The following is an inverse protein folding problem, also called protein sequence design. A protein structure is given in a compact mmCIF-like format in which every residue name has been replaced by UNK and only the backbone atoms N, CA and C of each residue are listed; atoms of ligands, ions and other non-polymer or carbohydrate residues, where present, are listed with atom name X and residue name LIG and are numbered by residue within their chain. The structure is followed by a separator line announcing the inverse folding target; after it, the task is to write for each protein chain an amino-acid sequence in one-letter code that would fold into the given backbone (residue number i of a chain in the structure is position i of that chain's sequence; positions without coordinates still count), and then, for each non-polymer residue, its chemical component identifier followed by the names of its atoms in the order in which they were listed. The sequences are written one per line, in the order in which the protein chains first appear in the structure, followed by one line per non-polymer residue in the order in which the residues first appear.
data_IF_382610499978
#
_entry.id   IF_382610499978
#
_cell.length_a   1.000
_cell.length_b   1.000
_cell.length_c   1.000
_cell.angle_alpha   90.00
_cell.angle_beta   90.00
_cell.angle_gamma   90.00
#
_symmetry.space_group_name_H-M   'P 1'
#
loop_
_entity.id
_entity.type
_entity.pdbx_description
1 polymer ?
#
# COMPACT_ATOMS: atom_id res chain seq x y z
N UNK A 1 15.79 4.97 -14.35
CA UNK A 1 14.63 4.62 -13.84
C UNK A 1 13.69 5.69 -14.03
N UNK A 2 12.57 5.58 -14.42
CA UNK A 2 11.30 6.43 -15.03
C UNK A 2 10.29 7.13 -13.84
N UNK A 3 10.92 7.84 -13.06
CA UNK A 3 10.57 8.22 -12.47
C UNK A 3 9.24 8.89 -12.16
N UNK A 4 8.88 10.02 -13.44
CA UNK A 4 7.67 10.56 -13.67
C UNK A 4 6.87 9.43 -13.98
N UNK A 5 6.79 8.34 -14.50
CA UNK A 5 6.15 7.28 -14.51
C UNK A 5 5.42 6.71 -14.18
N UNK A 6 6.32 6.40 -12.76
CA UNK A 6 6.02 5.92 -11.30
C UNK A 6 5.06 6.92 -10.65
N UNK A 7 5.39 7.48 -10.34
CA UNK A 7 4.82 8.80 -9.66
C UNK A 7 3.47 9.36 -9.93
N UNK A 8 3.27 9.08 -11.40
CA UNK A 8 2.09 9.25 -12.24
C UNK A 8 1.21 8.12 -11.84
N UNK A 9 1.91 7.17 -11.51
CA UNK A 9 1.24 5.93 -11.33
C UNK A 9 0.40 5.64 -10.06
N UNK A 10 1.50 6.26 -9.26
CA UNK A 10 1.07 6.58 -7.55
C UNK A 10 -0.21 7.15 -7.94
N UNK A 11 0.21 8.31 -8.43
CA UNK A 11 -1.21 9.16 -8.29
C UNK A 11 -2.35 8.54 -8.92
N UNK A 12 -2.44 7.92 -10.00
CA UNK A 12 -3.93 7.07 -10.44
C UNK A 12 -3.99 5.98 -9.38
N UNK A 13 -3.08 5.25 -8.75
CA UNK A 13 -3.46 4.24 -7.86
C UNK A 13 -4.58 4.68 -7.02
N UNK A 14 -3.45 6.22 -5.94
CA UNK A 14 -5.17 6.78 -5.31
C UNK A 14 -5.84 6.75 -5.68
N UNK A 15 -6.66 7.52 -7.24
CA UNK A 15 -7.37 7.78 -7.47
C UNK A 15 -8.53 6.47 -7.79
N UNK A 16 -8.09 5.70 -8.32
CA UNK A 16 -8.43 4.32 -8.36
C UNK A 16 -8.89 3.81 -6.91
N UNK A 17 -8.16 3.91 -6.12
CA UNK A 17 -8.72 3.18 -4.61
C UNK A 17 -9.69 4.57 -3.85
N UNK A 18 -9.43 5.85 -4.79
CA UNK A 18 -10.68 6.52 -3.83
C UNK A 18 -12.30 5.89 -4.40
N UNK A 19 -11.84 5.64 -5.74
CA UNK A 19 -13.02 5.05 -6.53
C UNK A 19 -13.63 3.88 -6.02
N UNK A 20 -12.56 2.96 -6.21
CA UNK A 20 -13.21 1.81 -5.60
C UNK A 20 -13.66 1.89 -3.43
N UNK A 21 -13.26 2.57 -2.76
CA UNK A 21 -13.90 2.96 -1.74
C UNK A 21 -14.72 3.73 -1.35
N UNK A 22 -15.40 4.31 -3.09
CA UNK A 22 -16.55 5.27 -2.26
C UNK A 22 -17.78 4.55 -2.09
N UNK A 23 -18.67 4.85 -0.99
CA UNK A 23 -20.00 4.95 -0.98
C UNK A 23 -20.02 3.36 0.00
N UNK A 24 -19.21 3.16 0.69
CA UNK A 24 -19.19 1.48 0.94
C UNK A 24 -19.16 1.85 2.83
N UNK A 25 -20.32 1.02 3.02
CA UNK A 25 -20.58 1.03 4.59
C UNK A 25 -19.25 -0.09 5.25
N UNK A 26 -19.45 0.53 6.29
CA UNK A 26 -18.82 -0.18 7.30
C UNK A 26 -18.69 -1.73 7.54
N UNK A 27 -20.20 -2.06 7.54
CA UNK A 27 -20.22 -3.59 7.81
C UNK A 27 -20.20 -4.58 6.57
N UNK A 28 -20.03 -3.66 5.31
CA UNK A 28 -19.49 -4.11 4.01
C UNK A 28 -18.19 -3.75 4.29
N UNK A 29 -17.00 -3.22 4.51
CA UNK A 29 -15.86 -3.06 4.56
C UNK A 29 -15.58 -4.01 5.28
N UNK A 30 -16.31 -4.68 6.33
CA UNK A 30 -15.93 -5.84 7.28
C UNK A 30 -15.88 -6.66 6.84
N UNK A 31 -16.59 -7.32 6.18
CA UNK A 31 -17.38 -8.61 5.12
C UNK A 31 -15.58 -9.26 5.11
N UNK A 32 -15.66 -10.83 5.51
CA UNK A 32 -14.72 -11.44 4.97
C UNK A 32 -14.89 -12.27 3.79
N UNK A 33 -14.45 -12.70 2.90
CA UNK A 33 -14.57 -13.87 1.85
C UNK A 33 -14.90 -14.98 2.71
N UNK A 34 -13.99 -15.38 2.96
CA UNK A 34 -13.63 -16.94 3.72
C UNK A 34 -12.74 -16.45 5.19
N UNK A 35 -12.83 -17.97 5.91
CA UNK A 35 -11.54 -17.55 7.15
C UNK A 35 -10.24 -17.57 6.00
N UNK A 36 -9.08 -16.37 6.66
CA UNK A 36 -7.53 -16.40 6.13
C UNK A 36 -7.68 -15.16 4.55
N UNK A 37 -8.96 -14.95 4.26
CA UNK A 37 -8.61 -14.01 3.12
C UNK A 37 -9.61 -12.60 4.51
N UNK A 38 -8.64 -11.55 3.57
CA UNK A 38 -8.83 -9.71 4.08
C UNK A 38 -10.52 -9.30 3.32
N UNK A 39 -10.83 -8.59 4.31
CA UNK A 39 -11.31 -8.02 4.29
C UNK A 39 -10.80 -6.18 3.44
N UNK A 40 -12.56 -5.51 3.20
CA UNK A 40 -11.84 -4.40 2.62
C UNK A 40 -11.02 -3.33 3.80
N UNK A 41 -11.52 -3.59 4.77
CA UNK A 41 -11.46 -2.94 6.21
C UNK A 41 -9.76 -3.28 6.26
N UNK A 42 -9.41 -4.86 6.15
CA UNK A 42 -8.05 -5.45 6.43
C UNK A 42 -7.36 -4.76 5.39
N UNK A 43 -7.55 -4.06 4.38
CA UNK A 43 -6.69 -3.97 3.00
C UNK A 43 -6.43 -2.58 3.30
N UNK A 44 -7.48 -1.93 3.95
CA UNK A 44 -7.18 -0.35 4.27
C UNK A 44 -6.08 0.24 4.85
N UNK A 45 -6.44 -0.90 6.09
CA UNK A 45 -5.72 -0.95 7.51
C UNK A 45 -3.63 -0.96 6.83
N UNK A 46 -3.89 -2.04 6.00
CA UNK A 46 -2.51 -2.32 5.67
C UNK A 46 -1.84 -1.88 4.72
N UNK A 47 -2.68 -0.70 3.79
CA UNK A 47 -2.16 -0.19 2.82
C UNK A 47 -1.70 1.47 3.69
N UNK A 48 -2.25 1.42 4.89
CA UNK A 48 -2.22 2.79 5.82
C UNK A 48 -0.57 2.49 6.45
N UNK A 49 -0.59 1.73 6.76
CA UNK A 49 0.47 1.18 7.92
C UNK A 49 1.73 0.64 6.78
N UNK A 50 1.64 -0.01 6.10
CA UNK A 50 2.92 0.14 5.10
C UNK A 50 3.11 1.64 4.28
N UNK A 51 2.13 2.52 4.07
CA UNK A 51 2.40 3.85 3.43
C UNK A 51 3.06 4.40 4.82
N UNK A 52 3.31 4.32 5.38
CA UNK A 52 4.46 4.89 6.96
C UNK A 52 5.22 4.26 7.06
N UNK A 53 5.16 3.23 7.50
CA UNK A 53 6.23 2.52 8.55
C UNK A 53 7.20 0.95 7.82
N UNK A 54 6.33 0.99 5.99
CA UNK A 54 7.29 0.54 5.18
C UNK A 54 7.72 1.41 3.72
N UNK A 55 7.66 1.58 2.82
CA UNK A 55 7.81 1.74 1.36
C UNK A 55 7.74 2.91 1.66
N UNK A 56 7.60 3.99 2.45
CA UNK A 56 7.86 5.22 2.32
C UNK A 56 9.32 5.37 3.15
N UNK A 57 9.19 4.82 4.05
CA UNK A 57 10.43 4.70 5.52
C UNK A 57 11.50 4.49 4.54
N UNK A 58 11.68 3.31 4.73
CA UNK A 58 12.37 2.42 4.09
C UNK A 58 12.97 2.98 2.49
N UNK A 59 11.95 3.91 1.37
CA UNK A 59 12.95 4.85 1.02
C UNK A 59 13.22 5.82 1.56
N UNK A 60 13.18 6.41 2.32
CA UNK A 60 13.72 7.71 2.60
C UNK A 60 15.15 7.34 3.09
N UNK A 61 15.16 6.00 4.21
CA UNK A 61 16.44 4.97 4.67
C UNK A 61 17.22 4.52 3.74
N UNK A 62 17.17 4.60 2.69
CA UNK A 62 18.01 3.95 1.50
C UNK A 62 18.32 5.48 0.79
N UNK A 63 17.67 6.81 0.53
CA UNK A 63 17.93 8.05 -0.31
C UNK A 63 18.48 8.43 0.72
N UNK A 64 18.16 8.76 2.29
CA UNK A 64 19.27 9.75 2.74
C UNK A 64 20.35 9.01 3.60
N UNK A 65 21.04 7.01 3.59
CA UNK A 65 21.96 6.83 3.48
C UNK A 65 23.08 6.69 2.55
N UNK A 66 22.54 6.87 1.21
CA UNK A 66 23.56 7.37 0.04
C UNK A 66 23.83 8.75 0.44
N UNK A 67 22.92 9.77 0.67
CA UNK A 67 22.95 11.11 0.23
C UNK A 67 24.28 11.49 1.95
N UNK A 68 24.49 10.85 3.17
CA UNK A 68 25.09 10.95 4.14
C UNK A 68 25.64 10.13 4.44
N UNK A 69 26.47 9.31 3.42
CA UNK A 69 27.36 8.04 3.84
C UNK A 69 28.58 8.34 4.42
N UNK A 70 29.04 9.78 4.89
CA UNK A 70 30.14 9.64 5.73
C UNK A 70 29.66 10.41 7.64
N UNK A 71 28.44 10.61 7.47
CA UNK A 71 27.39 10.98 8.81
C UNK A 71 26.25 10.42 9.20
N UNK A 72 26.03 9.43 8.80
CA UNK A 72 25.27 8.99 9.55
C UNK A 72 26.14 7.53 10.12
N UNK A 73 25.23 7.04 11.61
CA UNK A 73 25.86 6.04 12.24
C UNK A 73 25.60 4.37 11.31
N UNK A 74 27.14 3.97 11.73
CA UNK A 74 26.98 2.55 10.95
C UNK A 74 26.23 1.46 11.39
N UNK A 75 25.59 1.66 12.82
CA UNK A 75 24.66 0.64 13.63
C UNK A 75 23.34 0.80 13.24
N UNK A 76 22.98 1.82 12.30
CA UNK A 76 21.78 2.01 11.81
C UNK A 76 20.50 0.68 10.92
N UNK A 77 19.61 -0.30 11.87
CA UNK A 77 19.36 -1.38 10.61
C UNK A 77 18.05 -0.72 10.46
N UNK A 78 17.66 -1.06 9.46
CA UNK A 78 16.43 -1.21 8.73
C UNK A 78 15.49 -1.59 9.63
N UNK A 79 14.34 -0.35 9.86
CA UNK A 79 13.23 -0.96 10.63
C UNK A 79 12.32 -1.87 10.77
N UNK A 80 12.21 -3.29 11.51
CA UNK A 80 11.22 -4.51 11.16
C UNK A 80 9.75 -4.53 11.04
N UNK A 81 9.57 -5.16 10.10
CA UNK A 81 7.75 -4.60 9.79
C UNK A 81 7.26 -5.99 10.04
N UNK A 82 6.19 -6.31 10.10
CA UNK A 82 5.74 -7.29 10.19
C UNK A 82 4.03 -7.13 10.00
N UNK A 83 3.75 -7.13 8.41
CA UNK A 83 2.39 -6.20 7.91
C UNK A 83 1.62 -7.36 8.14
N UNK A 84 1.57 -8.86 7.86
CA UNK A 84 0.63 -9.82 7.78
C UNK A 84 0.17 -10.26 9.36
N UNK A 85 1.54 -10.09 10.32
CA UNK A 85 1.32 -10.02 11.62
C UNK A 85 0.12 -8.91 12.31
N UNK A 86 0.51 -7.83 12.02
CA UNK A 86 -0.61 -6.74 12.20
C UNK A 86 -1.91 -6.75 12.06
N UNK A 87 -2.10 -7.48 10.94
CA UNK A 87 -3.73 -7.78 10.35
C UNK A 87 -4.43 -8.09 12.03
N UNK A 88 -3.94 -9.11 12.60
CA UNK A 88 -4.41 -9.63 14.27
C UNK A 88 -4.21 -8.60 15.21
N UNK A 89 -2.52 -8.13 14.97
CA UNK A 89 -2.27 -7.38 16.67
C UNK A 89 -3.01 -6.42 16.38
N UNK A 90 -2.72 -5.55 15.31
CA UNK A 90 -3.62 -4.00 15.46
C UNK A 90 -5.19 -4.12 15.19
N UNK A 91 -5.55 -5.47 15.37
CA UNK A 91 -6.93 -5.48 15.13
C UNK A 91 -7.77 -4.75 13.81
N UNK A 92 -7.25 -5.02 12.58
CA UNK A 92 -7.62 -4.60 11.34
C UNK A 92 -9.01 -4.75 10.87
N UNK A 93 -9.69 -5.29 10.88
CA UNK A 93 -11.27 -5.22 11.10
C UNK A 93 -11.99 -5.33 12.07
N UNK A 94 -11.64 -4.51 13.48
CA UNK A 94 -12.11 -3.98 14.11
C UNK A 94 -12.35 -2.40 14.07
N UNK A 95 -11.27 -1.77 13.55
CA UNK A 95 -11.31 -0.72 13.41
C UNK A 95 -12.49 0.24 12.21
N UNK A 96 -12.37 1.38 12.43
CA UNK A 96 -13.57 2.31 11.57
C UNK A 96 -12.73 2.89 10.52
N UNK A 97 -13.68 2.02 9.07
CA UNK A 97 -13.66 2.18 7.88
C UNK A 97 -12.99 3.81 7.49
N UNK A 98 -14.15 4.32 7.99
CA UNK A 98 -14.19 5.91 7.22
C UNK A 98 -12.74 6.59 7.89
N UNK A 99 -12.52 6.24 9.07
CA UNK A 99 -11.35 6.99 10.00
C UNK A 99 -9.82 6.35 9.27
N UNK A 100 -10.09 4.78 8.77
CA UNK A 100 -8.76 4.49 8.63
C UNK A 100 -8.57 4.87 6.87
N UNK A 101 -9.67 4.98 5.95
CA UNK A 101 -9.80 5.88 4.57
C UNK A 101 -8.96 6.94 4.89
N UNK A 102 -9.35 7.65 5.71
CA UNK A 102 -9.10 9.19 5.65
C UNK A 102 -7.65 9.26 6.12
N UNK A 103 -6.77 8.62 7.05
CA UNK A 103 -5.94 8.10 7.50
C UNK A 103 -5.06 7.92 6.35
N UNK A 104 -5.34 6.57 5.04
CA UNK A 104 -4.47 6.29 4.25
C UNK A 104 -4.01 7.80 3.50
N UNK A 105 -5.56 8.02 3.05
CA UNK A 105 -5.47 9.29 1.99
C UNK A 105 -4.37 10.84 2.31
N UNK A 106 -4.64 11.08 3.31
CA UNK A 106 -3.40 11.64 4.38
C UNK A 106 -2.29 11.48 4.23
N UNK A 107 -1.90 10.54 5.11
CA UNK A 107 -0.43 10.24 4.57
C UNK A 107 -0.32 9.62 2.76
N UNK A 108 -1.15 9.07 1.96
CA UNK A 108 -0.45 9.31 0.78
C UNK A 108 -0.02 10.26 0.10
N UNK A 109 -0.90 11.69 0.49
CA UNK A 109 -1.13 13.28 0.07
C UNK A 109 0.66 13.71 0.64
N UNK A 110 0.72 13.22 2.15
CA UNK A 110 2.37 13.71 2.50
C UNK A 110 3.61 12.90 1.50
N UNK A 111 3.06 11.49 1.07
CA UNK A 111 4.02 10.89 0.39
C UNK A 111 4.12 11.32 -0.76
N UNK A 112 3.32 11.88 -1.77
CA UNK A 112 3.26 12.16 -2.56
C UNK A 112 3.77 13.70 -2.64
N UNK A 113 3.74 14.71 -1.76
CA UNK A 113 4.37 15.76 -1.45
C UNK A 113 6.02 15.51 -1.58
N UNK A 114 6.37 14.94 -0.88
CA UNK A 114 7.63 14.37 0.08
C UNK A 114 8.39 13.47 -1.82
N UNK A 115 7.66 12.94 -2.13
CA UNK A 115 8.22 12.65 -3.42
C UNK A 115 8.46 13.25 -4.25
N UNK A 116 7.90 14.61 -4.40
CA UNK A 116 7.61 15.78 -5.24
C UNK A 116 9.07 16.62 -5.19
N UNK A 117 9.41 16.74 -3.54
CA UNK A 117 10.25 17.28 -3.17
C UNK A 117 11.62 16.82 -3.23
N UNK A 118 11.16 15.80 -3.86
CA UNK A 118 12.82 15.11 -3.63
C UNK A 118 13.66 15.76 -4.81
N UNK A 119 15.29 16.33 -4.73
CA UNK A 119 16.11 16.43 -5.83
C UNK A 119 17.31 15.57 -5.75
N UNK A 120 17.59 15.31 -7.25
CA UNK A 120 19.09 15.02 -7.67
C UNK A 120 19.04 13.41 -6.41
N UNK A 121 18.21 12.85 -6.65
CA UNK A 121 17.99 11.42 -5.95
C UNK A 121 18.85 10.65 -6.59
N UNK A 122 19.74 9.59 -6.04
CA UNK A 122 20.26 8.43 -6.37
C UNK A 122 19.62 7.34 -6.44
N UNK A 123 18.98 6.79 -7.49
CA UNK A 123 17.98 5.75 -7.13
C UNK A 123 19.17 4.36 -7.47
N UNK A 124 20.04 4.52 -7.75
CA UNK A 124 21.33 3.09 -7.71
C UNK A 124 21.52 3.41 -6.29
N UNK A 125 21.25 3.89 -5.54
CA UNK A 125 21.90 3.91 -3.99
C UNK A 125 21.10 2.78 -3.38
N UNK A 126 22.04 1.77 -2.79
CA UNK A 126 21.94 0.47 -2.56
C UNK A 126 21.87 0.55 -0.89
N UNK A 127 21.30 -0.38 -0.39
CA UNK A 127 21.29 -1.00 1.32
C UNK A 127 21.30 -2.29 0.56
N UNK A 128 22.97 -2.56 1.66
CA UNK A 128 22.75 -4.26 2.22
C UNK A 128 22.54 -4.49 3.59
N UNK A 129 21.11 -5.61 3.20
CA UNK A 129 20.42 -6.00 4.37
C UNK A 129 20.50 -7.49 4.43
N UNK A 130 20.45 -8.36 5.49
CA UNK A 130 20.57 -9.82 5.69
C UNK A 130 20.06 -11.21 4.21
N UNK A 131 18.93 -10.21 3.55
CA UNK A 131 18.52 -11.27 2.91
C UNK A 131 18.93 -10.33 1.36
N UNK A 132 19.70 -10.15 1.02
CA UNK A 132 20.33 -9.45 0.15
C UNK A 132 20.69 -8.06 0.08
N UNK A 133 20.74 -7.23 -1.23
CA UNK A 133 20.72 -5.72 -1.54
C UNK A 133 19.46 -5.40 -1.94
N UNK A 134 18.79 -3.98 -1.43
CA UNK A 134 17.83 -3.57 -2.08
C UNK A 134 18.21 -1.68 -2.39
N UNK A 135 18.05 -1.42 -3.94
CA UNK A 135 17.77 0.14 -4.08
C UNK A 135 16.81 0.62 -3.77
N UNK A 136 17.14 2.60 -3.86
CA UNK A 136 15.82 2.96 -3.95
C UNK A 136 15.15 3.41 -5.19
N UNK A 137 15.47 2.71 -6.30
CA UNK A 137 14.82 2.19 -7.48
C UNK A 137 13.91 1.10 -7.16
N UNK A 138 14.25 0.04 -6.94
CA UNK A 138 13.60 -1.20 -6.27
C UNK A 138 12.31 -0.93 -5.52
N UNK A 139 12.65 -0.08 -4.32
CA UNK A 139 11.80 0.00 -3.14
C UNK A 139 10.44 1.07 -3.34
N UNK A 140 11.06 1.94 -4.56
CA UNK A 140 10.13 2.87 -5.22
C UNK A 140 9.00 2.54 -6.14
N UNK A 141 9.73 1.28 -7.05
CA UNK A 141 8.93 0.55 -7.91
C UNK A 141 8.19 -0.53 -6.84
N UNK A 142 8.58 -1.25 -6.31
CA UNK A 142 7.89 -2.01 -5.20
C UNK A 142 6.57 -1.50 -4.74
N UNK A 143 6.81 -0.26 -4.22
CA UNK A 143 5.54 0.78 -3.56
C UNK A 143 4.66 0.72 -4.87
N UNK A 144 4.63 0.87 -5.93
CA UNK A 144 4.05 1.43 -6.72
C UNK A 144 3.20 -0.36 -7.35
N UNK A 145 3.69 -0.92 -7.48
CA UNK A 145 3.45 -2.26 -8.08
C UNK A 145 2.92 -2.86 -7.07
N UNK A 146 3.03 -2.31 -5.82
CA UNK A 146 2.18 -3.04 -4.63
C UNK A 146 0.75 -2.58 -4.55
N UNK A 147 0.77 -1.13 -4.93
CA UNK A 147 -0.61 -0.62 -4.60
C UNK A 147 -1.50 -1.15 -6.03
N UNK A 148 -0.64 -1.61 -6.70
CA UNK A 148 -1.20 -2.83 -7.85
C UNK A 148 -1.90 -4.00 -7.74
N UNK A 149 -1.36 -4.39 -7.11
CA UNK A 149 -1.91 -5.72 -6.28
C UNK A 149 -3.03 -5.33 -5.20
N UNK A 150 -3.36 -4.38 -4.38
CA UNK A 150 -4.23 -4.29 -3.75
C UNK A 150 -5.45 -3.56 -4.46
N UNK A 151 -5.50 -2.89 -5.17
CA UNK A 151 -6.04 -2.28 -6.31
C UNK A 151 -6.78 -3.40 -7.17
N UNK A 152 -5.90 -4.79 -7.68
CA UNK A 152 -6.72 -6.15 -8.19
C UNK A 152 -7.31 -6.77 -7.20
N UNK A 153 -7.03 -7.00 -5.78
CA UNK A 153 -7.71 -7.30 -4.72
C UNK A 153 -9.19 -6.38 -4.30
N UNK A 154 -9.03 -5.61 -4.20
CA UNK A 154 -10.22 -4.44 -3.73
C UNK A 154 -11.32 -4.72 -4.69
N UNK A 155 -10.58 -5.00 -6.03
CA UNK A 155 -12.11 -5.19 -7.65
C UNK A 155 -12.56 -6.19 -7.43
N UNK A 156 -11.82 -7.22 -6.70
CA UNK A 156 -12.06 -8.87 -7.19
C UNK A 156 -13.31 -8.78 -5.66
N UNK A 157 -12.76 -8.05 -4.55
CA UNK A 157 -13.77 -7.88 -3.17
C UNK A 157 -15.07 -7.15 -3.77
N UNK A 158 -15.07 -6.36 -4.44
CA UNK A 158 -16.31 -5.38 -5.37
C UNK A 158 -16.98 -6.71 -6.24
N UNK A 159 -16.16 -7.51 -6.89
CA UNK A 159 -17.05 -8.24 -8.03
C UNK A 159 -17.96 -9.32 -6.95
N UNK A 160 -17.20 -9.90 -5.38
CA UNK A 160 -18.19 -10.91 -4.85
C UNK A 160 -19.11 -10.12 -4.13
N UNK A 161 -18.83 -8.80 -3.90
CA UNK A 161 -19.94 -7.59 -3.39
C UNK A 161 -21.25 -8.57 -4.13
N UNK A 162 -21.15 -7.75 -5.16
CA UNK A 162 -22.23 -8.01 -6.57
C UNK A 162 -22.49 -8.77 -6.36
N UNK A 163 -21.54 -10.41 -6.67
CA UNK A 163 -22.34 -11.71 -6.93
C UNK A 163 -23.47 -12.21 -5.80
N UNK A 164 -22.71 -11.80 -4.89
CA UNK A 164 -23.51 -11.59 -3.09
C UNK A 164 -25.05 -11.27 -3.04
N UNK A 165 -25.01 -9.43 -2.96
CA UNK A 165 -26.27 -8.98 -3.27
C UNK A 165 -27.23 -9.16 -4.54
N UNK A 166 -26.92 -9.98 -5.51
CA UNK A 166 -27.44 -10.24 -6.45
C UNK A 166 -28.25 -11.27 -6.31
N UNK A 167 -28.12 -11.88 -5.44
CA UNK A 167 -28.69 -13.71 -5.59
C UNK A 167 -29.91 -13.31 -5.54
N UNK A 168 -30.62 -14.50 -6.40
CA UNK A 168 -30.49 -15.38 -6.83
C UNK A 168 -29.56 -15.58 -7.88
N UNK A 169 -29.83 -14.57 -8.63
CA UNK A 169 -29.47 -14.53 -9.85
C UNK A 169 -28.07 -14.48 -9.75
N UNK A 170 -27.57 -15.29 -11.68
CA UNK A 170 -26.32 -15.40 -11.62
C UNK A 170 -25.37 -14.24 -12.46
N UNK A 171 -23.89 -13.91 -12.25
CA UNK A 171 -23.44 -12.94 -12.86
C UNK A 171 -22.33 -13.31 -14.04
N UNK A 172 -22.79 -15.03 -13.89
CA UNK A 172 -21.34 -15.47 -15.12
C UNK A 172 -21.14 -14.69 -16.69
N UNK A 173 -22.58 -14.06 -17.37
CA UNK A 173 -22.62 -13.64 -18.29
C UNK A 173 -21.44 -12.53 -18.36
N UNK A 174 -20.81 -12.17 -17.36
CA UNK A 174 -19.76 -11.13 -17.34
C UNK A 174 -18.03 -11.75 -17.12
N UNK A 175 -18.28 -12.94 -17.48
CA UNK A 175 -17.13 -14.31 -17.66
C UNK A 175 -16.77 -14.32 -16.71
N UNK A 176 -15.96 -15.26 -16.64
CA UNK A 176 -14.57 -16.04 -15.47
C UNK A 176 -13.79 -14.99 -15.24
N UNK A 177 -13.06 -14.61 -13.59
CA UNK A 177 -11.99 -14.19 -13.59
C UNK A 177 -10.88 -14.63 -13.13
#
# INVERSE_FOLDING_TARGET
MEFKTLYQELTKSTEMLKSLLAGISQEEAQVKQSPGKWSILEVICHLYDEEREDFREHLDFIISTSLNAGLRRQDEEWHPISPFAWVKLRKYNQQNFTKMRNKFFSEREKSLRWLKSLRKVDWEAEYKRRLGTMSAGDMFSAWVAHDNLHVRQLVELRRRYIERITKPYKIRYAGDW
#
